data_IF_592029828937
#
_entry.id   IF_592029828937
#
_cell.length_a   1.000
_cell.length_b   1.000
_cell.length_c   1.000
_cell.angle_alpha   90.00
_cell.angle_beta   90.00
_cell.angle_gamma   90.00
#
_symmetry.space_group_name_H-M   'P 1'
#
loop_
_entity.id
_entity.type
_entity.pdbx_description
1 polymer ?
#
# COMPACT_ATOMS: atom_id res chain seq x y z
N UNK A 1 -18.56 37.09 17.50
CA UNK A 1 -17.91 36.34 16.65
C UNK A 1 -19.27 35.77 15.57
N UNK A 2 -18.73 36.10 14.39
CA UNK A 2 -19.37 35.71 13.40
C UNK A 2 -19.79 34.30 13.06
N UNK A 3 -21.23 33.97 13.47
CA UNK A 3 -21.70 32.57 12.25
C UNK A 3 -21.29 31.80 11.61
N UNK A 4 -20.64 32.96 10.49
CA UNK A 4 -20.26 32.29 9.46
C UNK A 4 -19.37 31.84 9.71
N UNK A 5 -18.31 32.53 10.72
CA UNK A 5 -17.00 31.51 11.43
C UNK A 5 -16.83 30.28 11.73
N UNK A 6 -17.91 30.56 12.60
CA UNK A 6 -18.49 28.81 12.92
C UNK A 6 -19.51 27.79 12.11
N UNK A 7 -19.60 27.98 11.48
CA UNK A 7 -20.35 27.21 10.38
C UNK A 7 -18.76 26.39 9.46
N UNK A 8 -18.17 27.48 8.90
CA UNK A 8 -16.95 27.02 8.37
C UNK A 8 -15.98 25.98 9.36
N UNK A 9 -15.44 26.54 10.45
CA UNK A 9 -15.02 25.86 11.65
C UNK A 9 -15.54 24.51 11.69
N UNK A 10 -16.97 24.09 11.82
CA UNK A 10 -17.58 22.92 11.94
C UNK A 10 -17.24 22.12 10.43
N UNK A 11 -17.34 22.77 9.37
CA UNK A 11 -17.26 22.41 8.01
C UNK A 11 -15.65 21.47 7.97
N UNK A 12 -14.86 22.36 8.63
CA UNK A 12 -13.35 22.34 8.57
C UNK A 12 -13.17 20.98 9.77
N UNK A 13 -13.88 20.87 10.96
CA UNK A 13 -13.74 20.05 11.87
C UNK A 13 -13.80 18.77 10.85
N UNK A 14 -15.56 18.98 10.70
CA UNK A 14 -16.40 18.05 9.98
C UNK A 14 -15.61 16.88 8.84
N UNK A 15 -14.86 17.98 7.93
CA UNK A 15 -13.92 17.51 6.82
C UNK A 15 -12.89 16.56 6.96
N UNK A 16 -12.13 17.04 8.44
CA UNK A 16 -10.75 16.76 9.49
C UNK A 16 -10.86 15.29 9.66
N UNK A 17 -11.97 15.48 10.39
CA UNK A 17 -12.22 14.32 11.34
C UNK A 17 -13.12 13.10 10.87
N UNK A 18 -13.84 13.31 9.94
CA UNK A 18 -15.19 12.46 9.36
C UNK A 18 -14.94 12.17 7.92
N UNK A 19 -14.53 13.13 6.88
CA UNK A 19 -14.66 12.80 5.72
C UNK A 19 -13.27 12.28 5.29
N UNK A 20 -12.31 12.79 5.82
CA UNK A 20 -10.93 12.35 5.11
C UNK A 20 -10.48 10.92 5.61
N UNK A 21 -10.60 10.91 6.70
CA UNK A 21 -10.65 9.86 7.36
C UNK A 21 -11.49 8.46 6.69
N UNK A 22 -12.81 8.80 6.57
CA UNK A 22 -13.81 7.15 6.11
C UNK A 22 -13.12 7.72 4.81
N UNK A 23 -13.36 8.32 3.69
CA UNK A 23 -12.69 8.27 2.64
C UNK A 23 -11.13 7.88 1.97
N UNK A 24 -10.20 8.03 3.49
CA UNK A 24 -9.29 7.40 3.26
C UNK A 24 -8.85 5.63 3.46
N UNK A 25 -9.71 5.36 4.61
CA UNK A 25 -10.13 4.34 4.99
C UNK A 25 -10.94 2.96 4.13
N UNK A 26 -11.76 3.92 3.32
CA UNK A 26 -13.03 3.23 2.37
C UNK A 26 -12.04 2.86 1.17
N UNK A 27 -11.00 3.69 0.67
CA UNK A 27 -10.60 3.60 -0.65
C UNK A 27 -9.24 2.17 -0.29
N UNK A 28 -8.93 2.67 0.99
CA UNK A 28 -7.64 1.62 1.31
C UNK A 28 -8.67 0.10 1.29
N UNK A 29 -9.87 -0.22 1.80
CA UNK A 29 -10.31 -1.73 1.81
C UNK A 29 -10.95 -1.77 0.36
N UNK A 30 -11.42 -0.91 -0.29
CA UNK A 30 -11.77 -1.19 -1.46
C UNK A 30 -11.08 -1.37 -2.53
N UNK A 31 -9.12 -0.77 -2.24
CA UNK A 31 -8.47 -1.28 -3.35
C UNK A 31 -7.73 -2.54 -2.77
N UNK A 32 -8.14 -3.05 -1.73
CA UNK A 32 -7.99 -4.45 -0.88
C UNK A 32 -8.85 -5.64 -1.82
N UNK A 33 -10.12 -5.01 -1.71
CA UNK A 33 -11.05 -6.21 -2.35
C UNK A 33 -11.02 -6.02 -3.99
N UNK A 34 -10.75 -4.74 -4.91
CA UNK A 34 -10.38 -4.95 -6.18
C UNK A 34 -9.15 -5.62 -6.59
N UNK A 35 -8.07 -6.02 -5.91
CA UNK A 35 -7.05 -6.59 -6.00
C UNK A 35 -7.42 -7.88 -5.59
N UNK A 36 -7.74 -8.61 -4.96
CA UNK A 36 -7.96 -9.83 -4.44
C UNK A 36 -8.69 -10.22 -5.72
N UNK A 37 -10.14 -9.44 -5.91
CA UNK A 37 -11.29 -10.19 -7.17
C UNK A 37 -10.48 -10.14 -8.30
N UNK A 38 -9.43 -8.92 -8.96
CA UNK A 38 -8.74 -8.89 -10.16
C UNK A 38 -7.62 -10.65 -10.12
N UNK A 39 -6.91 -10.78 -8.59
CA UNK A 39 -5.94 -11.42 -8.75
C UNK A 39 -6.47 -12.89 -9.12
N UNK A 40 -7.65 -13.04 -8.44
CA UNK A 40 -8.36 -14.32 -8.73
C UNK A 40 -9.01 -14.55 -9.85
N UNK A 41 -9.37 -13.42 -10.32
CA UNK A 41 -9.90 -13.56 -12.29
C UNK A 41 -8.84 -14.02 -12.94
N UNK A 42 -7.76 -13.65 -13.15
CA UNK A 42 -6.68 -13.85 -13.39
C UNK A 42 -6.01 -15.11 -13.38
N UNK A 43 -5.33 -15.19 -12.45
CA UNK A 43 -4.50 -16.18 -11.42
C UNK A 43 -4.59 -17.82 -11.22
N UNK A 44 -6.42 -17.61 -10.93
CA UNK A 44 -7.16 -18.63 -10.07
C UNK A 44 -6.78 -18.51 -8.58
N UNK A 45 -5.88 -18.24 -8.37
CA UNK A 45 -5.22 -18.24 -6.80
C UNK A 45 -5.70 -16.85 -6.16
N UNK A 46 -5.93 -17.29 -4.80
CA UNK A 46 -5.59 -15.50 -3.73
C UNK A 46 -4.16 -15.57 -3.12
N UNK A 47 -3.71 -14.30 -3.85
CA UNK A 47 -2.86 -13.33 -3.58
C UNK A 47 -3.20 -13.05 -1.96
N UNK A 48 -2.72 -14.03 -0.96
CA UNK A 48 -2.86 -13.40 0.44
C UNK A 48 -1.85 -12.42 0.61
N UNK A 49 -0.53 -12.63 0.21
CA UNK A 49 0.03 -11.45 0.98
C UNK A 49 -0.03 -10.36 -0.02
N UNK A 50 -1.18 -9.92 -0.31
CA UNK A 50 -1.94 -8.47 -1.02
C UNK A 50 -1.50 -7.16 0.08
N UNK A 51 -2.10 -7.22 1.20
CA UNK A 51 -2.52 -6.87 1.97
C UNK A 51 -0.91 -6.45 2.50
N UNK A 52 -0.09 -7.18 2.96
CA UNK A 52 1.07 -7.06 3.29
C UNK A 52 2.23 -6.27 2.57
N UNK A 53 1.68 -6.88 0.88
CA UNK A 53 2.31 -5.40 0.02
C UNK A 53 2.02 -4.26 -0.02
N UNK A 54 0.42 -3.90 0.71
CA UNK A 54 0.36 -2.71 0.91
C UNK A 54 0.98 -1.78 1.91
N UNK A 55 1.10 -2.52 2.92
CA UNK A 55 1.77 -2.70 4.34
C UNK A 55 3.47 -2.40 4.22
N UNK A 56 3.84 -2.89 3.27
CA UNK A 56 5.66 -2.85 2.72
C UNK A 56 5.75 -1.35 2.29
N UNK A 57 4.74 -1.35 1.16
CA UNK A 57 4.79 0.10 0.59
C UNK A 57 4.47 1.39 1.47
N UNK A 58 3.66 1.22 2.13
CA UNK A 58 3.51 2.67 3.60
C UNK A 58 4.70 2.68 4.11
N UNK A 59 5.18 1.26 4.59
CA UNK A 59 6.26 1.14 5.71
C UNK A 59 7.74 2.08 4.59
N UNK A 60 8.19 2.06 3.51
CA UNK A 60 8.81 2.48 2.51
C UNK A 60 8.49 3.80 2.77
N UNK A 61 7.50 4.18 2.29
CA UNK A 61 7.19 6.09 2.33
C UNK A 61 7.24 6.30 3.74
N UNK A 62 7.21 5.81 4.92
CA UNK A 62 7.09 6.53 5.88
C UNK A 62 8.63 7.01 6.09
N UNK A 63 9.80 5.40 6.20
CA UNK A 63 11.14 5.27 6.17
C UNK A 63 11.76 6.23 4.55
N UNK A 64 11.03 6.80 4.15
CA UNK A 64 11.86 7.43 3.25
C UNK A 64 11.40 9.51 3.42
N UNK A 65 10.45 9.24 3.99
CA UNK A 65 9.44 10.73 4.21
C UNK A 65 10.56 11.05 5.46
N UNK A 66 10.58 9.78 6.16
CA UNK A 66 11.74 10.62 7.70
C UNK A 66 12.77 10.80 7.52
N UNK A 67 13.44 10.18 6.50
CA UNK A 67 14.93 9.92 5.87
C UNK A 67 14.85 11.60 4.94
N UNK A 68 13.87 12.24 4.40
CA UNK A 68 13.96 12.98 3.40
C UNK A 68 13.71 14.75 4.41
N UNK A 69 13.06 14.14 5.41
CA UNK A 69 12.93 15.27 6.47
C UNK A 69 13.84 15.32 7.12
N UNK A 70 14.93 14.53 7.63
CA UNK A 70 16.24 14.39 8.40
C UNK A 70 17.13 15.29 7.56
N UNK A 71 16.95 15.22 6.02
CA UNK A 71 18.10 15.80 5.54
C UNK A 71 17.50 17.45 4.73
N UNK A 72 16.41 17.92 5.61
CA UNK A 72 16.21 18.98 5.73
C UNK A 72 15.76 19.45 4.01
N UNK A 73 15.09 18.25 3.38
CA UNK A 73 14.21 18.38 2.31
C UNK A 73 12.81 18.59 2.72
N UNK A 74 12.52 19.79 2.96
CA UNK A 74 11.33 20.33 3.15
C UNK A 74 10.70 21.86 2.45
N UNK A 75 9.70 21.39 1.72
CA UNK A 75 9.20 22.40 0.72
C UNK A 75 8.56 22.98 1.11
N UNK A 76 8.88 24.01 1.88
CA UNK A 76 7.57 24.95 2.67
C UNK A 76 6.22 25.32 2.00
N UNK A 77 5.05 24.31 2.70
CA UNK A 77 3.80 24.51 2.25
C UNK A 77 3.54 23.09 1.51
N UNK A 78 4.43 22.71 1.31
CA UNK A 78 4.36 20.97 0.32
C UNK A 78 4.62 20.04 1.18
N UNK A 79 3.18 19.00 1.62
CA UNK A 79 3.76 17.68 2.10
C UNK A 79 4.81 17.11 1.66
N UNK A 80 6.20 16.90 2.58
CA UNK A 80 7.49 16.05 1.67
C UNK A 80 7.01 14.88 1.04
N UNK A 81 6.01 14.17 1.70
CA UNK A 81 5.22 12.76 0.92
C UNK A 81 5.13 12.99 0.02
N UNK A 82 4.56 14.04 -0.65
CA UNK A 82 3.90 14.14 -2.25
C UNK A 82 6.09 13.85 -3.01
N UNK A 83 6.59 14.41 -2.80
CA UNK A 83 8.03 14.19 -3.60
C UNK A 83 8.44 12.87 -2.96
N UNK A 84 7.94 12.34 -1.88
CA UNK A 84 8.43 10.87 -1.59
C UNK A 84 7.81 9.70 -2.68
N UNK A 85 6.53 9.94 -2.86
CA UNK A 85 5.60 9.10 -3.81
C UNK A 85 6.38 8.01 -4.89
N UNK A 86 7.06 9.14 -5.63
CA UNK A 86 8.29 8.22 -7.09
C UNK A 86 8.78 7.91 -6.44
N UNK A 87 9.55 7.96 -5.28
CA UNK A 87 10.81 7.14 -4.99
C UNK A 87 10.28 5.61 -4.16
N UNK A 88 9.13 6.02 -3.44
CA UNK A 88 8.41 4.89 -2.93
C UNK A 88 7.92 3.98 -4.32
N UNK A 89 7.14 4.33 -4.98
CA UNK A 89 6.70 3.69 -6.14
C UNK A 89 8.03 2.71 -7.07
N UNK A 90 8.95 3.36 -7.02
CA UNK A 90 10.44 2.65 -7.45
C UNK A 90 10.59 1.49 -6.71
N UNK A 91 10.80 2.14 -5.08
CA UNK A 91 10.95 0.95 -3.96
C UNK A 91 10.61 -0.55 -4.03
N UNK A 92 8.95 -0.03 -4.35
CA UNK A 92 7.82 -0.86 -4.34
C UNK A 92 7.87 -1.76 -5.75
N UNK A 93 8.12 -1.11 -7.01
CA UNK A 93 8.12 -2.01 -8.07
C UNK A 93 9.51 -2.95 -7.83
N UNK A 94 10.96 -2.79 -7.27
CA UNK A 94 11.74 -3.05 -7.22
C UNK A 94 11.55 -4.52 -6.41
N UNK A 95 10.30 -4.34 -5.41
CA UNK A 95 10.53 -5.53 -4.59
C UNK A 95 9.14 -6.44 -5.22
N UNK A 96 8.39 -5.61 -5.82
CA UNK A 96 7.59 -6.88 -6.70
C UNK A 96 8.35 -7.74 -7.08
N UNK A 97 9.04 -7.16 -8.26
CA UNK A 97 9.81 -7.80 -9.46
C UNK A 97 10.47 -8.90 -8.91
N UNK A 98 11.47 -8.67 -7.58
CA UNK A 98 12.11 -9.88 -6.48
C UNK A 98 11.21 -10.45 -6.02
N UNK A 99 10.12 -10.30 -6.00
CA UNK A 99 9.26 -11.45 -5.35
C UNK A 99 8.99 -12.40 -6.56
N UNK A 100 8.36 -11.70 -7.89
CA UNK A 100 8.43 -12.53 -8.72
C UNK A 100 9.28 -13.22 -9.46
N UNK A 101 10.46 -12.75 -9.19
CA UNK A 101 11.89 -13.89 -9.53
C UNK A 101 12.19 -14.80 -9.05
N UNK A 102 12.16 -14.22 -7.23
CA UNK A 102 12.83 -15.80 -6.30
C UNK A 102 11.67 -16.49 -5.87
N UNK A 103 10.11 -15.53 -5.97
CA UNK A 103 9.26 -17.04 -5.89
C UNK A 103 8.46 -17.85 -7.13
N UNK A 104 7.81 -16.67 -7.66
CA UNK A 104 7.21 -17.17 -9.07
C UNK A 104 8.23 -18.58 -9.85
N UNK A 105 9.03 -17.35 -10.13
CA UNK A 105 10.13 -18.27 -11.31
C UNK A 105 10.14 -19.53 -10.64
N UNK A 106 10.76 -19.88 -9.39
CA UNK A 106 11.17 -20.94 -9.06
C UNK A 106 9.87 -21.94 -9.52
N UNK A 107 8.52 -21.70 -8.71
CA UNK A 107 7.63 -22.64 -8.58
C UNK A 107 6.81 -22.51 -10.31
N UNK A 108 6.90 -21.86 -10.99
CA UNK A 108 6.66 -22.17 -12.70
C UNK A 108 7.43 -23.11 -13.20
N UNK A 109 8.81 -23.62 -12.60
CA UNK A 109 9.88 -24.23 -13.82
C UNK A 109 9.09 -26.63 -12.84
N UNK A 110 8.69 -26.08 -11.64
CA UNK A 110 7.85 -26.98 -11.12
C UNK A 110 6.57 -27.73 -11.46
N UNK A 111 6.09 -27.14 -12.52
CA UNK A 111 4.52 -27.76 -12.73
C UNK A 111 3.83 -28.37 -11.84
N UNK A 112 3.86 -27.63 -10.32
CA UNK A 112 3.36 -28.51 -9.51
C UNK A 112 1.72 -27.70 -9.66
N UNK A 113 0.74 -28.98 -9.45
CA UNK A 113 -0.91 -28.51 -9.31
C UNK A 113 -0.92 -27.04 -8.52
N UNK A 114 -1.92 -26.35 -9.64
CA UNK A 114 -1.04 -25.13 -9.52
C UNK A 114 -1.63 -24.33 -8.29
N UNK A 115 -2.70 -24.64 -8.01
CA UNK A 115 -3.98 -24.66 -6.55
C UNK A 115 -3.00 -24.64 -5.14
N UNK A 116 -2.51 -25.25 -5.31
CA UNK A 116 -2.22 -25.60 -3.42
C UNK A 116 -0.56 -24.95 -3.16
N UNK A 117 0.21 -25.07 -3.89
CA UNK A 117 1.41 -23.93 -4.43
C UNK A 117 1.46 -22.73 -4.16
N UNK A 118 0.60 -22.07 -4.87
CA UNK A 118 0.61 -20.41 -5.10
C UNK A 118 -0.10 -20.17 -3.62
N UNK A 119 -1.13 -20.62 -3.06
CA UNK A 119 -1.13 -20.48 -1.74
C UNK A 119 -0.17 -20.86 -0.65
N UNK A 120 0.23 -21.84 -0.64
CA UNK A 120 1.35 -22.13 0.61
C UNK A 120 2.53 -21.01 -0.04
N UNK A 121 2.94 -20.31 -1.02
CA UNK A 121 4.11 -19.40 -1.33
C UNK A 121 3.69 -18.12 -0.99
N UNK A 122 2.38 -17.68 -1.06
CA UNK A 122 1.69 -16.18 -0.54
C UNK A 122 1.43 -15.78 0.98
N UNK A 123 1.36 -17.27 1.34
CA UNK A 123 1.71 -17.34 2.92
C UNK A 123 2.79 -17.41 3.44
N UNK A 124 4.04 -17.92 2.37
CA UNK A 124 5.36 -17.75 2.91
C UNK A 124 6.00 -16.40 3.02
N UNK A 125 5.49 -15.04 1.73
CA UNK A 125 5.80 -14.19 1.70
C UNK A 125 5.09 -13.64 2.25
N UNK A 126 3.77 -13.29 3.02
CA UNK A 126 2.86 -12.97 4.11
C UNK A 126 4.15 -12.90 5.24
N UNK A 127 4.62 -14.30 5.66
CA UNK A 127 5.40 -14.05 6.81
C UNK A 127 6.83 -13.39 7.04
N UNK A 128 7.25 -13.81 5.82
CA UNK A 128 8.64 -12.61 5.41
C UNK A 128 8.43 -11.11 5.72
N UNK A 129 7.51 -10.76 5.03
CA UNK A 129 6.77 -9.25 4.79
C UNK A 129 5.93 -8.55 6.18
N UNK A 130 5.41 -9.20 6.80
CA UNK A 130 4.98 -8.96 8.27
C UNK A 130 5.01 -9.82 9.61
N UNK A 131 5.89 -10.89 9.50
CA UNK A 131 6.12 -11.65 10.62
C UNK A 131 7.53 -10.87 11.26
#
# INVERSE_FOLDING_TARGET
MSDSVDIINALALLTNFVILPALSYGSQLALGALAVTLIYSVLRFSNFAQADSMAFGTMIIILLSGSFISKGWVISGVPTALIVIPFAILGMSIYLLVVDRLVYRHYRKINARQNIVGITASIGVMFITGG
#
